data_IF_695342920939
#
_entry.id   IF_695342920939
#
_cell.length_a   1.000
_cell.length_b   1.000
_cell.length_c   1.000
_cell.angle_alpha   90.00
_cell.angle_beta   90.00
_cell.angle_gamma   90.00
#
_symmetry.space_group_name_H-M   'P 1'
#
loop_
_entity.id
_entity.type
_entity.pdbx_description
1 polymer ?
#
# COMPACT_ATOMS: atom_id res chain seq x y z
N UNK A 1 39.64 -8.84 18.10
CA UNK A 1 38.81 -9.14 18.76
C UNK A 1 37.70 -10.08 18.28
N UNK A 2 38.22 -11.58 19.13
CA UNK A 2 37.13 -12.64 18.89
C UNK A 2 36.14 -12.67 18.85
N UNK A 3 34.85 -12.80 17.41
CA UNK A 3 33.82 -13.30 17.80
C UNK A 3 33.13 -14.50 18.18
N UNK A 4 32.92 -14.30 19.29
CA UNK A 4 32.61 -15.25 20.49
C UNK A 4 30.68 -15.87 19.47
N UNK A 5 30.64 -16.97 19.20
CA UNK A 5 29.67 -17.56 19.10
C UNK A 5 28.22 -17.56 19.37
N UNK A 6 27.52 -16.19 18.96
CA UNK A 6 26.23 -15.81 19.64
C UNK A 6 25.59 -16.58 20.37
N UNK A 7 25.35 -17.72 18.72
CA UNK A 7 24.23 -18.79 18.83
C UNK A 7 24.52 -20.37 19.80
N UNK A 8 23.48 -20.27 20.71
CA UNK A 8 24.31 -21.47 21.90
C UNK A 8 22.91 -22.18 21.96
N UNK A 9 23.16 -23.74 22.70
CA UNK A 9 21.96 -24.51 22.44
C UNK A 9 21.00 -23.84 23.45
N UNK A 10 21.33 -23.01 24.23
CA UNK A 10 20.56 -22.22 25.49
C UNK A 10 19.58 -21.71 24.59
N UNK A 11 19.82 -20.42 23.89
CA UNK A 11 18.93 -20.24 22.00
C UNK A 11 18.10 -20.98 21.78
N UNK A 12 18.88 -22.06 21.17
CA UNK A 12 17.90 -23.33 20.20
C UNK A 12 17.15 -23.50 21.59
N UNK A 13 16.85 -23.76 22.10
CA UNK A 13 15.87 -24.40 23.36
C UNK A 13 14.67 -23.32 23.20
N UNK A 14 15.27 -22.05 23.87
CA UNK A 14 14.18 -20.77 23.72
C UNK A 14 13.59 -21.05 22.26
N UNK A 15 14.18 -21.18 21.07
CA UNK A 15 13.38 -21.25 19.66
C UNK A 15 12.33 -22.29 19.56
N UNK A 16 12.80 -23.34 20.04
CA UNK A 16 11.67 -24.49 20.15
C UNK A 16 10.66 -24.38 21.17
N UNK A 17 11.12 -23.82 22.47
CA UNK A 17 9.45 -23.39 23.33
C UNK A 17 8.46 -22.29 22.56
N UNK A 18 8.95 -21.68 21.27
CA UNK A 18 8.05 -20.50 20.91
C UNK A 18 7.65 -21.60 19.90
N UNK A 19 6.50 -21.63 19.79
CA UNK A 19 5.93 -22.66 18.05
C UNK A 19 5.61 -21.55 16.95
N UNK A 20 4.95 -20.47 17.60
CA UNK A 20 4.71 -19.07 16.52
C UNK A 20 6.18 -18.44 16.01
N UNK A 21 7.46 -18.57 16.57
CA UNK A 21 8.32 -18.64 15.53
C UNK A 21 8.77 -19.43 14.74
N UNK A 22 8.84 -18.96 13.04
CA UNK A 22 9.46 -20.07 12.01
C UNK A 22 10.64 -19.87 11.87
N UNK A 23 11.53 -18.78 11.94
CA UNK A 23 12.97 -19.03 11.73
C UNK A 23 13.88 -18.16 12.42
N UNK A 24 14.79 -17.81 12.84
CA UNK A 24 15.27 -16.61 13.34
C UNK A 24 17.11 -16.87 12.46
N UNK A 25 17.23 -15.48 12.12
CA UNK A 25 18.27 -14.89 11.26
C UNK A 25 19.37 -14.31 12.09
N UNK A 26 20.77 -14.28 11.45
CA UNK A 26 21.85 -13.65 12.19
C UNK A 26 22.32 -12.81 11.00
N UNK A 27 22.35 -11.38 11.78
CA UNK A 27 23.69 -10.27 11.01
C UNK A 27 24.99 -10.61 11.28
N UNK A 28 25.70 -10.20 10.06
CA UNK A 28 27.19 -10.32 10.54
C UNK A 28 27.46 -9.34 12.24
N UNK A 29 26.45 -8.30 12.31
CA UNK A 29 27.02 -7.62 13.68
C UNK A 29 26.21 -8.35 14.65
N UNK A 30 25.69 -9.42 14.75
CA UNK A 30 25.00 -9.98 16.00
C UNK A 30 23.63 -9.84 16.39
N UNK A 31 22.62 -9.08 15.27
CA UNK A 31 21.52 -8.44 15.19
C UNK A 31 20.78 -9.60 15.40
N UNK A 32 19.29 -10.26 15.75
CA UNK A 32 18.54 -11.42 15.23
C UNK A 32 17.25 -10.93 14.50
N UNK A 33 17.05 -11.48 13.58
CA UNK A 33 15.99 -11.52 12.82
C UNK A 33 14.82 -11.94 13.02
N UNK A 34 13.44 -12.19 13.95
CA UNK A 34 12.65 -13.17 13.89
C UNK A 34 11.70 -12.86 12.96
N UNK A 35 11.29 -14.45 12.33
CA UNK A 35 10.44 -14.25 11.40
C UNK A 35 9.11 -14.94 12.15
N UNK A 36 8.41 -14.64 12.46
CA UNK A 36 6.98 -15.03 13.12
C UNK A 36 5.94 -16.18 11.97
N UNK A 37 5.07 -16.70 12.89
CA UNK A 37 4.11 -17.35 12.12
C UNK A 37 3.12 -17.04 11.11
N UNK A 38 2.55 -15.73 11.48
CA UNK A 38 1.76 -14.57 11.25
C UNK A 38 2.36 -13.97 9.67
N UNK A 39 1.18 -13.60 8.75
CA UNK A 39 1.46 -13.34 7.55
C UNK A 39 2.29 -12.23 7.49
N UNK A 40 3.28 -12.02 6.83
CA UNK A 40 4.27 -10.15 6.62
C UNK A 40 3.12 -9.79 6.18
N UNK A 41 2.25 -9.55 4.97
CA UNK A 41 1.03 -8.27 4.74
C UNK A 41 -0.35 -8.94 4.98
N UNK A 42 -0.89 -8.09 6.26
CA UNK A 42 -2.22 -8.76 6.46
C UNK A 42 -3.41 -8.37 5.78
N UNK A 43 -4.17 -8.32 5.80
CA UNK A 43 -5.05 -7.52 4.69
C UNK A 43 -5.29 -6.57 6.14
N UNK A 44 -5.75 -5.45 5.29
CA UNK A 44 -6.03 -4.01 6.15
C UNK A 44 -7.29 -3.95 7.59
N UNK A 45 -8.28 -5.06 7.44
CA UNK A 45 -9.47 -5.22 8.66
C UNK A 45 -8.31 -5.77 9.63
N UNK A 46 -7.35 -6.97 9.31
CA UNK A 46 -7.00 -7.64 10.15
C UNK A 46 -5.52 -7.20 10.85
N UNK A 47 -5.66 -5.70 10.71
CA UNK A 47 -4.05 -5.28 10.74
C UNK A 47 -3.80 -4.50 12.34
N UNK A 48 -5.02 -4.25 13.25
CA UNK A 48 -4.87 -3.86 14.05
C UNK A 48 -4.55 -5.20 15.31
N UNK A 49 -5.70 -6.48 14.95
CA UNK A 49 -5.19 -7.44 15.73
C UNK A 49 -4.17 -8.28 15.28
N UNK A 50 -3.30 -8.50 13.97
CA UNK A 50 -2.17 -8.84 13.66
C UNK A 50 -1.29 -8.24 14.42
N UNK A 51 -1.34 -6.76 14.30
CA UNK A 51 -0.47 -6.28 15.33
C UNK A 51 -0.25 -6.10 16.78
N UNK A 52 -1.54 -6.86 17.02
CA UNK A 52 -1.57 -6.85 18.87
C UNK A 52 -1.02 -8.25 19.31
N UNK A 53 -1.04 -9.51 17.94
CA UNK A 53 -0.80 -10.74 17.99
C UNK A 53 0.82 -10.95 18.13
N UNK A 54 1.29 -10.61 16.93
CA UNK A 54 2.59 -10.37 16.33
C UNK A 54 3.31 -9.92 17.71
N UNK A 55 2.78 -8.78 18.34
CA UNK A 55 3.87 -7.84 19.90
C UNK A 55 3.17 -8.26 20.60
N UNK A 56 2.37 -9.37 21.14
CA UNK A 56 2.78 -10.39 22.24
C UNK A 56 3.83 -11.37 22.09
N UNK A 57 3.12 -12.02 20.98
CA UNK A 57 4.71 -12.97 20.81
C UNK A 57 5.81 -12.80 20.20
N UNK A 58 6.36 -11.55 20.04
CA UNK A 58 7.53 -11.49 19.46
C UNK A 58 8.09 -10.73 21.22
N UNK A 59 6.98 -10.49 21.91
CA UNK A 59 7.43 -9.57 23.26
C UNK A 59 8.60 -11.23 23.66
N UNK A 60 7.14 -11.71 24.05
CA UNK A 60 7.53 -13.60 25.05
C UNK A 60 8.96 -13.69 24.41
N UNK A 61 8.60 -13.87 22.74
CA UNK A 61 10.26 -14.53 22.68
C UNK A 61 11.16 -13.70 22.74
N UNK A 62 11.11 -12.78 22.93
CA UNK A 62 12.21 -11.63 22.86
C UNK A 62 12.66 -11.69 24.52
N UNK A 63 11.80 -11.65 25.29
CA UNK A 63 12.19 -11.62 26.77
C UNK A 63 12.66 -12.85 27.15
N UNK A 64 12.53 -14.10 26.54
CA UNK A 64 12.76 -15.07 26.76
C UNK A 64 14.08 -15.40 25.86
N UNK A 65 14.92 -14.62 25.16
CA UNK A 65 15.68 -14.98 24.41
C UNK A 65 17.09 -13.85 25.54
N UNK A 66 16.28 -12.76 26.27
CA UNK A 66 17.23 -12.01 26.78
C UNK A 66 17.53 -12.68 28.16
N UNK A 67 16.75 -13.44 28.48
CA UNK A 67 16.51 -14.46 29.90
C UNK A 67 17.69 -15.22 30.01
N UNK A 68 17.74 -15.87 28.50
CA UNK A 68 18.86 -16.65 27.98
C UNK A 68 20.36 -16.38 27.53
N UNK A 69 20.46 -14.80 28.16
CA UNK A 69 21.67 -13.99 28.00
C UNK A 69 21.81 -13.46 26.48
N UNK A 70 21.03 -13.54 25.73
CA UNK A 70 21.16 -12.55 24.46
C UNK A 70 21.47 -10.64 24.80
N UNK A 71 22.14 -10.31 24.51
CA UNK A 71 22.49 -8.98 24.55
C UNK A 71 22.32 -8.18 23.35
N UNK A 72 21.85 -8.62 22.33
CA UNK A 72 21.89 -7.96 20.72
C UNK A 72 20.95 -7.26 20.37
N UNK A 73 20.72 -6.98 19.29
CA UNK A 73 19.48 -6.37 18.79
C UNK A 73 18.48 -7.11 17.72
N UNK A 74 17.20 -6.80 18.14
CA UNK A 74 16.53 -8.05 17.53
C UNK A 74 15.27 -7.23 16.12
N UNK A 75 15.15 -7.60 15.03
CA UNK A 75 13.72 -7.26 14.39
C UNK A 75 12.87 -8.34 14.23
N UNK A 76 11.91 -7.72 13.93
CA UNK A 76 10.71 -8.79 13.80
C UNK A 76 10.09 -8.83 12.50
N UNK A 77 10.63 -9.37 11.27
CA UNK A 77 10.48 -9.16 10.20
C UNK A 77 8.87 -9.22 9.65
N UNK A 78 7.88 -9.21 10.42
CA UNK A 78 6.34 -8.81 10.11
C UNK A 78 6.24 -7.60 10.30
N UNK A 79 7.57 -6.36 11.02
CA UNK A 79 6.68 -5.19 10.95
C UNK A 79 8.08 -4.48 9.87
N UNK A 80 8.41 -5.22 8.94
CA UNK A 80 9.59 -4.70 8.09
C UNK A 80 8.75 -4.44 6.86
N UNK A 81 9.27 -3.38 5.78
CA UNK A 81 8.93 -3.24 4.42
C UNK A 81 8.92 -4.74 3.32
N UNK A 82 8.82 -5.58 2.61
CA UNK A 82 8.88 -6.21 2.02
C UNK A 82 10.54 -6.51 1.54
N UNK A 83 10.91 -5.74 0.80
CA UNK A 83 12.05 -5.22 -0.03
C UNK A 83 13.35 -5.38 1.50
N UNK A 84 12.96 -5.23 2.71
CA UNK A 84 14.08 -5.38 3.64
C UNK A 84 13.77 -6.30 4.30
N UNK A 85 12.68 -7.40 3.97
CA UNK A 85 12.84 -8.72 4.36
C UNK A 85 13.43 -9.20 3.80
N UNK A 86 13.17 -9.12 2.19
CA UNK A 86 13.93 -9.89 1.31
C UNK A 86 15.29 -9.94 1.59
N UNK A 87 15.76 -8.75 2.06
CA UNK A 87 17.00 -8.31 2.16
C UNK A 87 17.86 -9.02 3.57
N UNK A 88 17.08 -9.34 4.31
CA UNK A 88 17.54 -10.49 5.64
C UNK A 88 17.77 -11.55 5.12
N UNK A 89 16.44 -12.12 4.74
CA UNK A 89 16.47 -13.85 4.95
C UNK A 89 17.51 -14.21 3.12
N UNK A 90 18.07 -13.46 2.37
CA UNK A 90 18.84 -13.65 1.22
C UNK A 90 20.43 -13.12 1.99
N UNK A 91 20.53 -12.37 3.25
CA UNK A 91 22.11 -12.07 3.62
C UNK A 91 22.57 -12.54 4.92
N UNK A 92 21.30 -12.99 5.98
CA UNK A 92 21.35 -13.43 7.35
C UNK A 92 21.73 -14.61 7.25
N UNK A 93 22.57 -14.86 8.49
CA UNK A 93 22.69 -16.32 8.53
C UNK A 93 21.74 -17.37 9.04
N UNK A 94 20.72 -17.92 9.04
CA UNK A 94 19.75 -18.49 9.29
C UNK A 94 20.05 -19.67 10.45
N UNK A 95 19.79 -19.53 11.53
CA UNK A 95 20.74 -20.03 12.98
C UNK A 95 19.09 -21.02 13.13
N UNK A 96 18.10 -20.82 13.17
CA UNK A 96 17.34 -21.47 13.93
C UNK A 96 15.81 -21.62 12.37
N UNK A 97 15.44 -22.88 12.10
CA UNK A 97 14.24 -23.17 11.04
C UNK A 97 13.29 -24.12 11.94
N UNK A 98 12.25 -23.78 12.45
CA UNK A 98 11.33 -24.48 12.89
C UNK A 98 10.09 -25.11 12.18
N UNK A 99 9.80 -24.30 11.28
CA UNK A 99 9.12 -24.38 10.43
C UNK A 99 9.55 -24.28 8.68
N UNK A 100 10.19 -25.04 8.09
CA UNK A 100 10.29 -25.11 7.13
C UNK A 100 9.53 -24.90 5.96
N UNK A 101 7.99 -24.99 5.63
CA UNK A 101 6.87 -24.85 4.85
C UNK A 101 6.47 -24.03 5.11
N UNK A 102 6.41 -23.19 6.48
CA UNK A 102 5.72 -21.98 6.29
C UNK A 102 6.93 -20.89 6.22
N UNK A 103 8.13 -21.15 6.53
CA UNK A 103 8.82 -20.50 6.07
C UNK A 103 8.95 -20.02 4.62
N UNK A 104 8.92 -20.89 4.08
CA UNK A 104 8.91 -21.04 2.54
C UNK A 104 8.17 -20.42 1.60
N UNK A 105 6.80 -20.50 2.06
CA UNK A 105 5.62 -20.05 2.03
C UNK A 105 5.41 -18.17 2.39
N UNK A 106 5.85 -18.04 3.61
CA UNK A 106 6.33 -16.21 3.71
C UNK A 106 6.92 -15.99 2.70
N UNK A 107 8.22 -16.42 2.50
CA UNK A 107 9.56 -15.96 1.54
C UNK A 107 9.03 -16.39 0.52
N UNK A 108 7.90 -16.80 -0.28
CA UNK A 108 7.25 -16.65 -1.72
C UNK A 108 6.68 -15.76 -1.39
N UNK A 109 5.77 -15.18 -1.13
CA UNK A 109 5.18 -14.41 -0.78
C UNK A 109 5.56 -12.88 -0.32
N UNK A 110 7.01 -12.80 -0.34
CA UNK A 110 7.99 -11.66 0.14
C UNK A 110 8.06 -11.22 -1.21
N UNK A 111 8.97 -12.15 -1.89
CA UNK A 111 9.01 -12.44 -3.47
C UNK A 111 8.41 -12.04 -4.29
N UNK A 112 7.09 -12.20 -4.37
CA UNK A 112 6.19 -11.49 -4.86
C UNK A 112 5.78 -10.14 -5.12
N UNK A 113 5.34 -9.89 -3.95
CA UNK A 113 5.41 -8.63 -2.96
C UNK A 113 6.32 -7.78 -3.68
N UNK A 114 7.71 -7.95 -3.46
CA UNK A 114 8.96 -7.41 -3.94
C UNK A 114 9.19 -6.99 -5.56
N UNK A 115 8.91 -8.12 -6.26
CA UNK A 115 8.87 -8.35 -7.74
C UNK A 115 7.37 -7.56 -8.12
N UNK A 116 6.54 -7.33 -7.35
CA UNK A 116 5.88 -6.32 -7.77
C UNK A 116 5.60 -4.83 -7.43
N UNK A 117 6.02 -5.03 -6.99
CA UNK A 117 6.48 -3.04 -6.32
C UNK A 117 8.14 -2.75 -7.25
N UNK A 118 8.91 -3.37 -7.66
CA UNK A 118 9.50 -3.36 -8.65
C UNK A 118 9.79 -3.07 -9.92
N UNK A 119 7.86 -3.75 -10.50
CA UNK A 119 7.58 -3.61 -12.15
C UNK A 119 6.97 -2.26 -11.53
N UNK A 120 6.07 -2.00 -10.37
CA UNK A 120 5.15 -0.73 -10.32
C UNK A 120 6.45 0.93 -10.43
N UNK A 121 7.47 0.27 -9.73
CA UNK A 121 8.66 1.35 -9.47
C UNK A 121 9.22 1.71 -11.08
N UNK A 122 9.52 0.50 -11.75
CA UNK A 122 10.42 0.48 -13.06
C UNK A 122 9.48 1.37 -14.04
N UNK A 123 7.67 2.04 -14.13
CA UNK A 123 6.69 2.08 -14.34
C UNK A 123 6.70 3.39 -14.07
N UNK A 124 6.68 3.68 -13.18
CA UNK A 124 7.06 5.34 -12.11
C UNK A 124 8.07 6.06 -13.07
N UNK A 125 9.13 5.16 -12.66
CA UNK A 125 10.53 6.20 -13.37
C UNK A 125 10.69 6.29 -14.79
N UNK A 126 10.20 5.45 -15.51
CA UNK A 126 10.17 5.45 -16.55
C UNK A 126 9.07 6.58 -17.32
N UNK A 127 8.17 6.98 -16.36
CA UNK A 127 6.97 8.00 -16.91
C UNK A 127 7.87 9.50 -16.30
N UNK A 128 9.21 9.49 -15.77
CA UNK A 128 9.34 10.57 -14.55
C UNK A 128 10.94 11.25 -15.91
N UNK A 129 11.67 10.20 -16.30
CA UNK A 129 12.64 10.41 -17.51
C UNK A 129 11.83 11.23 -18.61
N UNK A 130 12.99 12.72 -19.02
CA UNK A 130 12.36 12.91 -20.33
C UNK A 130 13.69 11.78 -20.86
N UNK A 131 13.19 10.85 -21.58
CA UNK A 131 14.30 10.36 -22.37
C UNK A 131 14.43 10.85 -23.84
N UNK A 132 16.19 11.56 -24.13
CA UNK A 132 16.29 12.14 -24.97
C UNK A 132 15.98 11.48 -26.21
N UNK A 133 15.35 12.25 -27.37
CA UNK A 133 14.63 11.64 -28.67
C UNK A 133 15.54 10.92 -29.27
N UNK A 134 15.56 8.82 -29.26
CA UNK A 134 15.83 8.56 -30.12
C UNK A 134 14.58 8.62 -31.89
N UNK A 135 15.54 8.89 -33.00
CA UNK A 135 14.74 8.73 -34.00
C UNK A 135 14.59 7.84 -33.86
N UNK A 136 13.40 6.97 -33.81
CA UNK A 136 12.66 6.17 -34.41
C UNK A 136 11.64 6.14 -34.15
N UNK A 137 9.83 6.48 -34.21
CA UNK A 137 8.52 5.87 -33.47
C UNK A 137 8.32 4.72 -33.68
N UNK A 138 8.59 3.93 -32.12
CA UNK A 138 8.00 2.72 -31.94
C UNK A 138 6.56 2.20 -32.08
N UNK A 139 6.00 2.11 -33.13
CA UNK A 139 4.68 2.36 -33.35
C UNK A 139 3.42 1.77 -33.05
N UNK A 140 3.30 1.44 -31.64
CA UNK A 140 2.05 0.56 -31.13
C UNK A 140 1.81 0.67 -29.92
N UNK A 141 1.52 2.09 -29.08
CA UNK A 141 0.36 2.66 -28.22
C UNK A 141 0.32 3.93 -27.61
N UNK A 142 0.38 4.73 -28.77
CA UNK A 142 -0.14 6.22 -28.86
C UNK A 142 -1.56 6.39 -29.97
N UNK A 143 -2.55 5.41 -29.84
CA UNK A 143 -3.50 5.43 -30.69
C UNK A 143 -4.76 5.72 -29.47
N UNK A 144 -5.59 6.65 -29.59
CA UNK A 144 -6.60 7.22 -29.11
C UNK A 144 -7.84 6.34 -28.91
N UNK A 145 -8.23 6.00 -27.89
CA UNK A 145 -9.17 4.70 -27.22
C UNK A 145 -10.56 5.01 -28.27
N UNK A 146 -9.98 3.74 -29.04
CA UNK A 146 -10.63 3.12 -30.08
C UNK A 146 -11.73 2.32 -29.34
N UNK A 147 -13.03 1.54 -30.15
CA UNK A 147 -13.99 0.18 -29.80
C UNK A 147 -13.07 -0.56 -29.23
N UNK A 148 -12.21 -1.32 -29.69
CA UNK A 148 -11.45 -2.77 -28.93
C UNK A 148 -10.60 -2.06 -28.34
N UNK A 149 -10.13 -0.84 -28.02
CA UNK A 149 -9.68 -0.58 -26.87
C UNK A 149 -10.36 -0.35 -25.60
N UNK A 150 -11.79 0.05 -25.77
CA UNK A 150 -13.10 -0.20 -24.63
C UNK A 150 -13.35 -1.48 -24.00
N UNK A 151 -13.23 -2.42 -24.78
CA UNK A 151 -13.25 -3.84 -24.97
C UNK A 151 -12.53 -4.24 -24.08
N UNK A 152 -11.34 -4.55 -24.70
CA UNK A 152 -9.99 -4.74 -23.72
C UNK A 152 -9.94 -3.72 -22.12
N UNK A 153 -10.39 -2.74 -22.33
CA UNK A 153 -10.67 -1.97 -20.88
C UNK A 153 -11.64 -2.87 -20.10
N UNK A 154 -12.92 -3.08 -20.58
CA UNK A 154 -13.94 -3.54 -20.26
C UNK A 154 -13.26 -5.27 -19.44
N UNK A 155 -12.93 -5.98 -20.50
CA UNK A 155 -12.79 -7.07 -19.77
C UNK A 155 -11.46 -7.05 -18.55
N UNK A 156 -10.76 -5.99 -18.94
CA UNK A 156 -9.50 -5.83 -17.61
C UNK A 156 -10.52 -5.28 -16.17
N UNK A 157 -11.40 -4.36 -16.90
CA UNK A 157 -12.12 -4.09 -15.70
C UNK A 157 -12.79 -5.13 -14.73
N UNK A 158 -13.39 -5.93 -15.24
CA UNK A 158 -13.84 -7.37 -14.98
C UNK A 158 -13.13 -8.57 -14.34
N UNK A 159 -11.97 -8.07 -14.82
CA UNK A 159 -10.82 -8.99 -13.69
C UNK A 159 -10.42 -8.42 -12.76
N UNK A 160 -10.53 -7.44 -12.87
CA UNK A 160 -9.89 -6.48 -11.54
C UNK A 160 -11.02 -6.33 -10.06
N UNK A 161 -12.59 -7.12 -10.68
CA UNK A 161 -13.66 -7.00 -9.86
C UNK A 161 -13.45 -7.74 -7.96
N UNK A 162 -12.89 -8.57 -8.28
CA UNK A 162 -12.20 -8.83 -6.65
C UNK A 162 -11.39 -7.86 -6.14
N UNK A 163 -10.36 -7.33 -6.50
CA UNK A 163 -9.86 -6.16 -6.18
C UNK A 163 -10.86 -4.70 -5.88
N UNK A 164 -11.47 -4.90 -6.55
CA UNK A 164 -12.78 -3.33 -5.84
C UNK A 164 -13.51 -4.22 -5.03
N UNK A 165 -14.35 -5.48 -5.01
CA UNK A 165 -15.25 -5.76 -4.08
C UNK A 165 -14.34 -5.72 -2.94
N UNK A 166 -12.91 -6.11 -2.61
CA UNK A 166 -12.57 -6.65 -1.28
C UNK A 166 -11.99 -5.09 -0.76
N UNK A 167 -12.44 -3.57 -1.31
CA UNK A 167 -12.03 -2.59 -0.83
C UNK A 167 -12.94 -2.55 0.76
N UNK A 168 -12.30 -2.06 1.68
CA UNK A 168 -12.71 -2.07 3.12
C UNK A 168 -12.09 -0.41 3.68
N UNK A 169 -12.75 0.11 4.13
CA UNK A 169 -14.09 -0.21 4.83
C UNK A 169 -15.33 0.07 3.59
N UNK A 170 -16.33 -0.90 3.89
CA UNK A 170 -17.20 -1.03 2.77
C UNK A 170 -17.84 0.49 2.36
N UNK A 171 -17.52 1.81 3.40
CA UNK A 171 -17.71 3.06 2.83
C UNK A 171 -17.04 3.60 1.83
N UNK A 172 -15.84 3.28 1.89
CA UNK A 172 -14.43 3.97 0.96
C UNK A 172 -15.01 3.12 -0.55
N UNK A 173 -15.35 1.56 -0.18
CA UNK A 173 -15.65 0.93 -1.34
C UNK A 173 -16.66 1.35 -2.09
N UNK A 174 -17.69 2.13 -1.33
CA UNK A 174 -18.74 2.66 -1.84
C UNK A 174 -18.85 4.02 -2.64
N UNK A 175 -17.92 5.01 -2.19
CA UNK A 175 -17.07 5.87 -3.02
C UNK A 175 -16.37 5.44 -4.48
N UNK A 176 -15.56 4.91 -4.20
CA UNK A 176 -14.63 3.73 -5.04
C UNK A 176 -15.60 3.83 -6.07
N UNK A 177 -16.79 2.70 -6.12
CA UNK A 177 -17.22 2.44 -7.12
C UNK A 177 -18.34 3.74 -7.62
N UNK A 178 -18.99 4.19 -6.66
CA UNK A 178 -19.77 5.41 -7.62
C UNK A 178 -18.66 6.62 -8.44
N UNK A 179 -17.53 6.40 -8.04
CA UNK A 179 -16.46 7.22 -8.59
C UNK A 179 -16.25 6.65 -10.21
N UNK A 180 -16.21 5.08 -10.55
CA UNK A 180 -15.90 4.19 -11.48
C UNK A 180 -17.30 4.03 -12.28
N UNK A 181 -18.80 4.26 -11.53
CA UNK A 181 -20.07 4.77 -12.45
C UNK A 181 -19.88 5.91 -13.27
N UNK A 182 -19.58 6.93 -12.17
CA UNK A 182 -19.44 8.04 -13.06
C UNK A 182 -18.32 8.37 -14.02
N UNK A 183 -17.04 7.35 -14.53
CA UNK A 183 -16.35 7.56 -15.08
C UNK A 183 -16.33 6.81 -16.57
N UNK A 184 -17.37 5.61 -16.23
CA UNK A 184 -17.80 4.97 -17.00
C UNK A 184 -19.19 5.56 -17.84
N UNK A 185 -20.26 6.46 -16.92
CA UNK A 185 -21.49 7.14 -17.77
C UNK A 185 -21.06 8.71 -18.49
N UNK A 186 -19.91 9.12 -18.00
CA UNK A 186 -19.48 10.64 -17.91
C UNK A 186 -18.25 10.98 -18.89
N UNK A 187 -17.24 9.74 -18.42
CA UNK A 187 -16.15 9.76 -19.14
C UNK A 187 -16.29 8.96 -20.33
N UNK A 188 -16.44 7.48 -20.46
CA UNK A 188 -15.98 6.50 -21.41
C UNK A 188 -17.19 6.54 -22.45
N UNK A 189 -18.09 6.88 -21.62
CA UNK A 189 -19.25 6.99 -22.53
C UNK A 189 -19.06 8.32 -24.16
N UNK A 190 -18.48 8.98 -23.58
CA UNK A 190 -17.56 9.96 -25.46
C UNK A 190 -16.10 10.32 -24.71
N UNK A 191 -15.47 9.24 -24.92
CA UNK A 191 -13.95 9.82 -25.20
C UNK A 191 -13.45 10.90 -25.32
N UNK A 192 -14.09 11.32 -26.56
CA UNK A 192 -13.46 12.60 -27.19
C UNK A 192 -13.88 13.87 -26.77
N UNK A 193 -15.30 13.72 -26.00
CA UNK A 193 -16.05 14.94 -25.63
C UNK A 193 -16.19 14.92 -24.05
N UNK A 194 -15.29 15.08 -23.60
CA UNK A 194 -15.83 15.42 -22.18
C UNK A 194 -15.77 16.72 -21.30
N UNK A 195 -16.11 18.12 -21.96
CA UNK A 195 -16.69 19.37 -21.91
C UNK A 195 -17.42 19.24 -20.61
N UNK A 196 -18.41 18.21 -20.51
CA UNK A 196 -19.62 18.34 -19.62
C UNK A 196 -19.11 17.48 -18.38
N UNK A 197 -17.92 16.74 -18.26
CA UNK A 197 -17.42 15.75 -17.21
C UNK A 197 -16.66 16.86 -16.46
N UNK A 198 -15.64 17.86 -17.02
CA UNK A 198 -15.00 18.72 -16.38
C UNK A 198 -15.92 19.71 -15.37
N UNK A 199 -16.93 20.30 -15.89
CA UNK A 199 -17.96 20.60 -15.68
C UNK A 199 -18.54 20.05 -13.84
N UNK A 200 -18.84 18.95 -14.04
CA UNK A 200 -18.98 17.51 -12.93
C UNK A 200 -18.26 17.80 -11.63
N UNK A 201 -16.95 17.66 -12.28
CA UNK A 201 -16.34 18.09 -11.24
C UNK A 201 -15.33 18.95 -10.37
N UNK A 202 -16.17 20.30 -11.03
CA UNK A 202 -16.06 20.98 -9.78
C UNK A 202 -16.51 20.90 -8.51
N UNK A 203 -16.53 22.16 -7.63
CA UNK A 203 -16.36 21.95 -5.93
C UNK A 203 -17.70 21.31 -5.37
N UNK A 204 -18.59 22.12 -6.30
CA UNK A 204 -20.49 21.38 -6.08
C UNK A 204 -20.39 20.96 -7.10
N UNK A 205 -20.32 19.92 -7.80
CA UNK A 205 -20.30 19.76 -9.02
C UNK A 205 -20.92 18.26 -8.91
N UNK A 206 -21.67 17.46 -9.86
CA UNK A 206 -22.27 16.37 -9.81
C UNK A 206 -21.86 15.05 -9.52
N UNK A 207 -20.79 14.93 -8.93
CA UNK A 207 -19.84 13.74 -8.88
C UNK A 207 -19.81 14.04 -7.37
N UNK A 208 -18.69 15.30 -6.72
CA UNK A 208 -19.02 16.02 -5.38
C UNK A 208 -20.28 15.44 -4.99
N UNK A 209 -21.10 15.98 -5.30
CA UNK A 209 -22.70 15.41 -4.67
C UNK A 209 -22.99 14.07 -4.41
N UNK A 210 -22.67 13.59 -5.23
CA UNK A 210 -23.00 11.98 -5.51
C UNK A 210 -22.26 11.33 -4.50
N UNK A 211 -20.52 11.66 -3.83
CA UNK A 211 -19.99 11.20 -3.75
C UNK A 211 -20.74 11.83 -1.81
N UNK A 212 -20.67 12.69 -1.85
CA UNK A 212 -21.32 13.96 -0.27
C UNK A 212 -22.62 12.82 0.21
N UNK A 213 -23.44 12.59 -0.38
CA UNK A 213 -24.50 11.73 -0.27
C UNK A 213 -24.18 10.16 0.00
N UNK A 214 -23.18 9.51 -0.16
CA UNK A 214 -22.80 8.73 0.45
C UNK A 214 -22.04 8.30 2.01
N UNK A 215 -21.80 9.41 2.30
CA UNK A 215 -21.18 9.74 3.83
C UNK A 215 -22.00 10.84 4.70
N UNK A 216 -22.15 9.86 5.87
CA UNK A 216 -22.82 10.09 6.93
C UNK A 216 -22.08 11.85 7.21
N UNK A 217 -23.37 12.35 7.71
CA UNK A 217 -23.57 14.12 8.11
C UNK A 217 -22.22 13.79 9.20
N UNK A 218 -22.50 13.45 10.03
CA UNK A 218 -21.16 13.57 10.80
C UNK A 218 -19.55 13.02 10.63
N UNK A 219 -19.31 12.55 9.32
CA UNK A 219 -18.11 12.68 8.38
C UNK A 219 -18.14 13.39 8.01
N UNK A 220 -18.71 13.99 7.31
CA UNK A 220 -18.14 14.59 5.76
C UNK A 220 -17.14 15.45 5.58
N UNK A 221 -17.58 16.00 6.70
CA UNK A 221 -16.02 17.17 6.68
C UNK A 221 -14.38 16.35 6.97
N UNK A 222 -14.41 14.91 7.36
CA UNK A 222 -13.11 13.78 7.12
C UNK A 222 -13.27 13.14 5.47
N UNK A 223 -14.25 13.04 4.78
CA UNK A 223 -14.57 12.71 3.99
C UNK A 223 -14.69 13.58 2.66
N UNK A 224 -14.55 14.89 2.86
CA UNK A 224 -14.62 15.98 2.10
C UNK A 224 -13.17 16.12 1.13
N UNK A 225 -11.81 15.75 1.81
CA UNK A 225 -10.42 15.76 1.71
C UNK A 225 -10.62 14.52 0.80
N UNK A 226 -10.98 13.88 0.79
CA UNK A 226 -10.92 12.09 -0.23
C UNK A 226 -11.45 12.51 -1.29
N UNK A 227 -12.61 13.36 -0.95
CA UNK A 227 -13.59 13.60 -2.43
C UNK A 227 -13.00 14.56 -3.19
N UNK A 228 -11.92 15.73 -2.80
CA UNK A 228 -11.49 16.90 -3.44
C UNK A 228 -10.36 16.16 -3.85
N UNK A 229 -9.13 15.41 -3.62
CA UNK A 229 -8.16 14.79 -3.91
C UNK A 229 -8.39 13.89 -5.20
N UNK A 230 -9.26 12.87 -4.87
CA UNK A 230 -9.97 12.64 -6.26
C UNK A 230 -10.07 13.51 -7.14
N UNK A 231 -11.68 14.23 -7.29
CA UNK A 231 -11.90 14.78 -8.36
C UNK A 231 -10.60 15.77 -8.75
N UNK A 232 -9.70 16.39 -7.90
CA UNK A 232 -8.44 16.98 -8.79
C UNK A 232 -7.20 16.18 -9.32
N UNK A 233 -7.53 15.15 -9.23
CA UNK A 233 -6.95 13.96 -9.81
C UNK A 233 -7.37 13.62 -11.38
N UNK A 234 -8.67 13.61 -11.15
CA UNK A 234 -9.63 13.04 -11.74
C UNK A 234 -9.11 14.47 -13.45
N UNK A 235 -9.98 15.41 -12.41
CA UNK A 235 -9.66 16.58 -13.46
C UNK A 235 -7.86 17.07 -14.12
N UNK A 236 -7.09 16.53 -13.55
CA UNK A 236 -5.82 16.61 -14.50
C UNK A 236 -5.76 15.69 -15.32
N UNK A 237 -6.30 14.30 -14.78
CA UNK A 237 -6.52 13.25 -15.85
C UNK A 237 -7.60 13.74 -17.29
N UNK A 238 -8.51 14.40 -16.96
CA UNK A 238 -9.15 14.83 -18.48
C UNK A 238 -8.42 15.87 -18.85
N UNK A 239 -7.53 16.70 -18.50
CA UNK A 239 -7.04 17.69 -19.05
C UNK A 239 -5.79 17.05 -20.15
N UNK A 240 -5.73 15.55 -20.17
CA UNK A 240 -4.87 15.10 -20.66
C UNK A 240 -5.20 15.49 -22.35
N UNK A 241 -4.37 15.64 -23.26
CA UNK A 241 -4.74 15.73 -25.04
C UNK A 241 -5.98 14.49 -25.05
N UNK A 242 -7.26 14.47 -26.14
CA UNK A 242 -8.37 14.15 -26.66
C UNK A 242 -7.29 12.68 -27.11
N UNK A 243 -6.61 12.85 -28.12
CA UNK A 243 -5.62 12.26 -29.01
C UNK A 243 -4.62 11.31 -28.73
N UNK A 244 -4.41 11.45 -27.08
CA UNK A 244 -3.53 10.71 -26.52
C UNK A 244 -4.20 9.95 -25.31
N UNK A 245 -5.41 10.19 -25.02
CA UNK A 245 -6.28 9.41 -24.43
C UNK A 245 -6.59 7.82 -24.71
N UNK A 246 -5.48 7.14 -24.26
CA UNK A 246 -5.61 5.69 -24.42
C UNK A 246 -6.02 4.72 -24.13
N UNK A 247 -5.92 3.53 -24.27
CA UNK A 247 -6.70 2.68 -22.80
C UNK A 247 -5.63 2.72 -21.61
N UNK A 248 -4.54 2.81 -21.80
CA UNK A 248 -3.88 3.16 -20.07
C UNK A 248 -3.80 4.44 -19.27
N UNK A 249 -4.55 5.28 -20.29
CA UNK A 249 -5.63 6.66 -19.65
C UNK A 249 -6.95 6.02 -18.99
N UNK A 250 -7.70 5.20 -19.75
CA UNK A 250 -8.79 5.02 -18.93
C UNK A 250 -8.53 3.94 -17.75
N UNK A 251 -7.65 3.33 -18.01
CA UNK A 251 -7.07 2.79 -16.67
C UNK A 251 -7.00 3.12 -15.74
N UNK A 252 -6.03 3.74 -15.94
CA UNK A 252 -5.61 5.42 -14.74
C UNK A 252 -6.78 6.12 -14.46
N UNK A 253 -7.92 6.12 -14.96
CA UNK A 253 -9.16 6.63 -13.98
C UNK A 253 -9.40 6.34 -13.22
N UNK A 254 -9.79 4.63 -13.57
CA UNK A 254 -10.53 3.49 -12.18
C UNK A 254 -9.18 3.66 -11.09
N UNK A 255 -7.91 3.53 -11.37
CA UNK A 255 -7.17 3.83 -10.33
C UNK A 255 -6.88 4.75 -9.24
N UNK A 256 -7.50 6.14 -9.50
CA UNK A 256 -7.40 7.12 -8.96
C UNK A 256 -7.83 6.93 -7.45
N UNK A 257 -9.02 6.76 -7.58
CA UNK A 257 -9.99 6.72 -6.37
C UNK A 257 -9.84 4.98 -5.91
N UNK A 258 -9.51 4.32 -6.13
CA UNK A 258 -8.27 3.45 -5.46
C UNK A 258 -7.02 3.61 -4.48
N UNK A 259 -6.21 4.69 -5.25
CA UNK A 259 -4.43 4.86 -4.98
C UNK A 259 -4.94 6.12 -4.21
N UNK A 260 -5.84 7.12 -3.87
CA UNK A 260 -6.37 8.02 -2.46
C UNK A 260 -6.20 7.49 -1.14
N UNK A 261 -5.58 7.57 -0.13
CA UNK A 261 -5.45 6.93 0.90
C UNK A 261 -6.69 7.26 1.62
N UNK A 262 -7.41 6.44 2.51
CA UNK A 262 -8.36 6.73 3.78
C UNK A 262 -7.97 8.07 4.40
N UNK A 263 -8.98 9.10 5.02
CA UNK A 263 -8.81 10.36 5.83
C UNK A 263 -8.51 9.05 7.02
N UNK A 264 -7.45 9.65 8.17
CA UNK A 264 -7.18 8.99 9.07
C UNK A 264 -7.68 9.93 10.26
N UNK A 265 -9.08 9.57 10.87
CA UNK A 265 -9.52 10.06 12.53
C UNK A 265 -7.93 9.93 12.96
N UNK A 266 -7.60 12.05 13.06
CA UNK A 266 -6.74 11.90 14.17
C UNK A 266 -6.26 13.24 14.22
N UNK A 267 -6.63 14.31 15.35
CA UNK A 267 -5.76 14.94 15.56
C UNK A 267 -6.23 16.86 14.84
N UNK A 268 -7.70 17.48 15.16
CA UNK A 268 -7.91 18.72 15.33
C UNK A 268 -7.26 18.92 16.70
N UNK A 269 -5.80 18.64 17.16
CA UNK A 269 -5.54 19.57 18.05
C UNK A 269 -5.34 21.21 18.32
N UNK A 270 -6.41 21.53 18.33
CA UNK A 270 -6.95 22.93 18.86
C UNK A 270 -5.52 23.47 19.43
N UNK A 271 -4.32 24.00 18.92
CA UNK A 271 -3.27 24.90 19.74
C UNK A 271 -4.20 26.32 19.98
N UNK A 272 -5.24 26.09 21.47
CA UNK A 272 -5.42 26.89 21.93
C UNK A 272 -3.66 27.75 22.41
N UNK A 273 -3.37 28.83 20.85
CA UNK A 273 -2.87 29.83 21.19
C UNK A 273 -3.21 30.71 22.21
N UNK A 274 -2.73 30.47 23.31
CA UNK A 274 -2.98 31.63 24.72
C UNK A 274 -1.59 31.49 25.97
N UNK A 275 -0.45 32.30 25.55
CA UNK A 275 0.76 32.29 26.13
C UNK A 275 0.02 33.08 27.64
N UNK A 276 0.26 32.66 29.00
CA UNK A 276 0.50 33.21 30.17
C UNK A 276 2.00 33.58 30.52
N UNK A 277 2.27 35.29 30.04
CA UNK A 277 3.67 35.52 30.20
C UNK A 277 4.06 35.36 32.02
N UNK A 278 5.30 35.13 32.38
CA UNK A 278 5.36 35.20 33.69
C UNK A 278 6.17 36.85 33.74
N UNK A 279 4.99 37.74 34.45
CA UNK A 279 5.87 38.97 34.75
C UNK A 279 6.86 38.72 35.69
N UNK A 280 8.28 39.22 36.46
CA UNK A 280 8.93 39.85 37.19
C UNK A 280 8.73 40.75 37.51
N UNK A 281 7.73 41.16 38.71
CA UNK A 281 8.42 42.47 39.67
C UNK A 281 7.90 41.81 41.09
#
# INVERSE_FOLDING_TARGET
MRAFPMWNDCLVEVCRRHPDLVAVYESAHGRLGLLLRQTLMPLAVERVEWMAETRTVARGVITDLRSAGFVGGTVVLQWLPPDDVARIVARWIRRWDGDPARRSAITAGVERAVADQTFLKTRTTASSTPAPLPDTPDARTTRALDDTGLEVLKAWYEMMAPCWLAIQPARRRRLVLQTHVWVAERVLADPGGSSGALKELAADGALARALARLVPGAEIATWRLWIDVVRADLERALHHPRARRSQAWARWLFLIPYSVPMPRRGRLRVVTGGAEVPRLA
#
